data_IF_183348525080
#
_entry.id   IF_183348525080
#
_cell.length_a   1.000
_cell.length_b   1.000
_cell.length_c   1.000
_cell.angle_alpha   90.00
_cell.angle_beta   90.00
_cell.angle_gamma   90.00
#
_symmetry.space_group_name_H-M   'P 1'
#
loop_
_entity.id
_entity.type
_entity.pdbx_description
1 polymer ?
#
# COMPACT_ATOMS: atom_id res chain seq x y z
N UNK A 1 0.82 -7.16 -19.73
CA UNK A 1 0.70 -5.75 -18.55
C UNK A 1 2.78 -5.84 -18.17
N UNK A 2 3.28 -4.20 -18.06
CA UNK A 2 4.30 -3.93 -18.13
C UNK A 2 4.06 -2.92 -17.22
N UNK A 3 5.29 -3.55 -15.65
CA UNK A 3 5.66 -2.67 -14.40
C UNK A 3 6.48 -2.04 -14.70
N UNK A 4 6.86 -1.19 -15.36
CA UNK A 4 8.75 -0.37 -15.47
C UNK A 4 8.07 1.22 -14.98
N UNK A 5 6.75 1.18 -14.47
CA UNK A 5 6.56 2.11 -13.37
C UNK A 5 6.89 2.05 -11.45
N UNK A 6 7.01 0.71 -11.80
CA UNK A 6 6.99 0.28 -10.04
C UNK A 6 8.23 0.25 -9.41
N UNK A 7 8.42 0.34 -8.58
CA UNK A 7 9.69 0.66 -7.44
C UNK A 7 10.18 -0.64 -7.70
N UNK A 8 11.84 -0.56 -7.97
CA UNK A 8 12.73 -1.76 -7.65
C UNK A 8 12.46 -2.78 -6.27
N UNK A 9 12.64 -4.25 -6.49
CA UNK A 9 12.16 -4.94 -5.57
C UNK A 9 12.71 -4.45 -3.65
N UNK A 10 14.59 -3.90 -3.90
CA UNK A 10 15.11 -4.02 -2.93
C UNK A 10 13.94 -2.43 -2.35
N UNK A 11 14.23 -1.57 -3.06
CA UNK A 11 13.94 -0.49 -2.24
C UNK A 11 12.13 -0.35 -2.03
N UNK A 12 11.77 -1.14 -3.19
CA UNK A 12 9.87 -1.26 -2.54
C UNK A 12 9.86 -1.78 -1.12
N UNK A 13 10.34 -2.75 -1.10
CA UNK A 13 10.65 -3.70 0.43
C UNK A 13 10.95 -2.99 1.96
N UNK A 14 12.18 -1.54 1.61
CA UNK A 14 12.30 -0.74 2.14
C UNK A 14 10.88 0.06 2.66
N UNK A 15 10.83 1.01 1.32
CA UNK A 15 9.44 1.41 1.26
C UNK A 15 8.07 1.04 1.73
N UNK A 16 8.05 -0.25 1.74
CA UNK A 16 7.00 -1.14 2.34
C UNK A 16 6.67 -1.09 4.03
N UNK A 17 7.94 -1.46 4.41
CA UNK A 17 8.11 -1.87 6.22
C UNK A 17 8.12 -0.11 6.70
N UNK A 18 8.44 0.84 5.91
CA UNK A 18 8.42 2.00 6.65
C UNK A 18 6.85 2.57 6.51
N UNK A 19 6.49 2.19 5.17
CA UNK A 19 4.42 2.75 5.43
C UNK A 19 3.94 1.52 6.18
N UNK A 20 4.45 0.79 6.42
CA UNK A 20 3.82 -0.38 8.07
C UNK A 20 4.31 0.40 9.25
N UNK A 21 5.41 0.53 9.31
CA UNK A 21 5.84 1.31 10.69
C UNK A 21 4.95 2.67 11.25
N UNK A 22 4.87 3.62 9.95
CA UNK A 22 3.94 4.84 10.02
C UNK A 22 2.24 4.27 10.14
N UNK A 23 2.05 3.65 9.53
CA UNK A 23 0.26 2.63 9.88
C UNK A 23 0.38 2.33 11.77
N UNK A 24 1.52 1.81 11.71
CA UNK A 24 1.73 1.61 13.21
C UNK A 24 1.56 2.33 14.47
N UNK A 25 2.31 3.50 14.22
CA UNK A 25 2.40 4.73 15.16
C UNK A 25 0.91 5.52 14.44
N UNK A 26 0.32 6.18 13.66
CA UNK A 26 -0.62 6.62 13.54
C UNK A 26 -1.61 6.03 13.94
N UNK A 27 -2.29 4.86 14.03
CA UNK A 27 -3.43 4.18 14.58
C UNK A 27 -3.34 3.10 15.46
N UNK A 28 -2.63 2.16 15.51
CA UNK A 28 -3.04 0.94 16.67
C UNK A 28 -2.11 -0.28 15.93
N UNK A 29 -1.03 -0.18 16.75
CA UNK A 29 0.10 -1.10 16.28
C UNK A 29 -0.46 -2.93 16.21
N UNK A 30 -1.55 -3.08 17.21
CA UNK A 30 -2.33 -4.28 17.20
C UNK A 30 -3.24 -4.78 15.91
N UNK A 31 -3.80 -3.59 15.68
CA UNK A 31 -4.68 -3.53 14.29
C UNK A 31 -3.90 -4.17 13.00
N UNK A 32 -2.55 -3.77 13.11
CA UNK A 32 -1.85 -3.66 11.52
C UNK A 32 -1.38 -5.25 11.44
N UNK A 33 -2.03 -5.76 11.13
CA UNK A 33 -1.38 -7.13 9.70
C UNK A 33 -0.63 -7.09 8.79
N UNK A 34 0.18 -7.55 8.41
CA UNK A 34 0.88 -7.53 7.49
C UNK A 34 1.29 -9.27 6.58
N UNK A 35 1.63 -9.03 5.66
CA UNK A 35 2.02 -10.44 4.68
C UNK A 35 3.71 -10.45 4.78
N UNK A 36 4.13 -11.46 3.40
CA UNK A 36 5.67 -11.45 3.60
C UNK A 36 5.24 -11.09 1.65
N UNK A 37 6.31 -9.92 1.94
CA UNK A 37 6.82 -8.94 0.75
C UNK A 37 7.76 -10.14 0.14
N UNK A 38 7.23 -9.99 -1.63
CA UNK A 38 8.00 -11.09 -1.83
C UNK A 38 7.66 -12.19 -2.50
N UNK A 39 6.92 -12.72 -1.61
CA UNK A 39 6.72 -14.49 -1.38
C UNK A 39 5.38 -14.54 -2.35
N UNK A 40 4.55 -15.77 -3.28
CA UNK A 40 3.71 -15.91 -3.38
C UNK A 40 2.68 -15.79 -2.08
N UNK A 41 1.42 -15.45 -1.95
CA UNK A 41 0.44 -15.42 -1.11
C UNK A 41 -1.16 -16.11 -1.27
N UNK A 42 -1.49 -16.45 -0.85
CA UNK A 42 -2.68 -17.01 -0.85
C UNK A 42 -3.51 -16.31 0.15
N UNK A 43 -4.44 -15.13 -0.04
CA UNK A 43 -5.19 -14.33 1.12
C UNK A 43 -6.55 -14.39 0.83
N UNK A 44 -7.28 -14.37 2.27
CA UNK A 44 -8.71 -15.11 2.31
C UNK A 44 -9.49 -13.62 3.00
N UNK A 45 -10.37 -13.24 2.11
CA UNK A 45 -10.84 -12.05 1.99
C UNK A 45 -12.40 -11.77 2.29
N UNK A 46 -13.24 -11.48 3.46
CA UNK A 46 -14.27 -11.82 3.39
C UNK A 46 -14.75 -10.30 3.44
N UNK A 47 -15.07 -9.43 2.21
CA UNK A 47 -15.62 -7.87 2.23
C UNK A 47 -17.08 -8.00 2.62
N UNK A 48 -17.45 -7.43 3.95
CA UNK A 48 -19.00 -6.96 4.42
C UNK A 48 -19.40 -5.73 3.70
N UNK A 49 -20.21 -6.06 2.47
CA UNK A 49 -20.98 -4.98 1.46
C UNK A 49 -20.59 -5.33 0.15
N UNK A 50 -20.30 -5.32 -0.86
CA UNK A 50 -18.87 -5.03 -1.27
C UNK A 50 -18.77 -3.45 -1.50
N UNK A 51 -17.49 -2.90 -0.63
CA UNK A 51 -17.18 -1.46 -0.87
C UNK A 51 -15.54 -1.55 -1.55
N UNK A 52 -15.24 -0.80 -2.70
CA UNK A 52 -13.61 -0.89 -3.19
C UNK A 52 -13.54 0.34 -3.21
N UNK A 53 -12.43 1.37 -2.98
CA UNK A 53 -12.03 2.35 -3.19
C UNK A 53 -10.56 2.55 -3.55
N UNK A 54 -10.08 3.07 -4.60
CA UNK A 54 -8.85 3.12 -5.28
C UNK A 54 -8.02 5.26 -4.85
N UNK A 55 -6.83 4.30 -4.36
CA UNK A 55 -6.41 5.51 -3.85
C UNK A 55 -5.21 5.95 -4.91
N UNK A 56 -4.52 7.01 -5.55
CA UNK A 56 -3.21 7.31 -5.61
C UNK A 56 -3.05 8.65 -5.34
N UNK A 57 -1.61 8.78 -4.31
CA UNK A 57 -1.52 9.75 -3.79
C UNK A 57 -0.92 10.82 -4.65
N UNK A 58 -0.51 10.47 -5.83
CA UNK A 58 -0.06 11.37 -6.87
C UNK A 58 -1.27 12.25 -7.69
N UNK A 59 -2.61 11.73 -7.26
CA UNK A 59 -3.75 12.19 -7.73
C UNK A 59 -3.63 13.72 -6.97
N UNK A 60 -3.59 13.41 -6.03
CA UNK A 60 -3.76 15.30 -5.50
C UNK A 60 -2.65 15.83 -5.38
N UNK A 61 -1.82 15.47 -5.80
CA UNK A 61 -0.42 16.05 -5.93
C UNK A 61 -0.87 16.45 -7.65
N UNK A 62 -1.12 16.18 -8.40
CA UNK A 62 -1.45 16.79 -9.96
C UNK A 62 -2.82 17.82 -9.68
N UNK A 63 -3.50 17.75 -8.41
CA UNK A 63 -4.64 18.52 -8.80
C UNK A 63 -4.32 19.97 -8.19
N UNK A 64 -3.18 19.40 -7.04
CA UNK A 64 -2.61 20.99 -7.09
C UNK A 64 -1.26 21.72 -7.13
N UNK A 65 -0.69 21.17 -8.91
CA UNK A 65 0.04 21.86 -9.56
C UNK A 65 -0.59 22.21 -10.68
N UNK A 66 -1.84 22.29 -11.03
CA UNK A 66 -3.02 23.20 -11.40
C UNK A 66 -3.22 24.36 -11.53
N UNK A 67 -3.66 24.47 -10.02
CA UNK A 67 -4.02 25.97 -9.55
C UNK A 67 -2.32 26.59 -9.28
#
# INVERSE_FOLDING_TARGET
PDYKLSMKAQEAETMYNQFLDMLRADYSPDRIFDGRFGQMMDVELVNDGPVTIFVDSKDDLAAKKKK
#
